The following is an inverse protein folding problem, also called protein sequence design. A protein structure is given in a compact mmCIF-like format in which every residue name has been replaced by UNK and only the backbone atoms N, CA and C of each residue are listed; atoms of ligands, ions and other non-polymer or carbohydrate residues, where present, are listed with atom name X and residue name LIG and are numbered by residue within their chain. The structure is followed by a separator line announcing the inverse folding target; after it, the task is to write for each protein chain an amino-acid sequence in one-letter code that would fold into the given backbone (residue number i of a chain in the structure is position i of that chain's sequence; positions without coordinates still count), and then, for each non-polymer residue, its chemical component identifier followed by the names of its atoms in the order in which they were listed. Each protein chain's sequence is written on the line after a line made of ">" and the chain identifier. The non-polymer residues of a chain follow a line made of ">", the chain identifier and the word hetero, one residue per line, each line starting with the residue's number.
data_IF_964006299410
#
_entry.id   IF_964006299410
#
_cell.length_a   1.000
_cell.length_b   1.000
_cell.length_c   1.000
_cell.angle_alpha   90.00
_cell.angle_beta   90.00
_cell.angle_gamma   90.00
#
_symmetry.space_group_name_H-M   'P 1'
#
loop_
_entity.id
_entity.type
_entity.pdbx_description
1 polymer ?
#
# COMPACT_ATOMS: atom_id res chain seq x y z
N UNK A 1 -82.64 32.21 -52.59
CA UNK A 1 -81.51 31.45 -53.25
C UNK A 1 -80.54 31.95 -52.28
N UNK A 2 -79.67 30.93 -52.17
CA UNK A 2 -78.55 30.27 -51.15
C UNK A 2 -77.69 31.16 -50.72
N UNK A 3 -77.62 32.12 -49.55
CA UNK A 3 -76.45 32.61 -49.30
C UNK A 3 -75.27 31.82 -48.93
N UNK A 4 -74.12 31.89 -48.89
CA UNK A 4 -73.18 31.45 -48.04
C UNK A 4 -72.28 32.41 -47.59
N UNK A 5 -72.41 31.03 -46.27
CA UNK A 5 -71.47 31.90 -45.35
C UNK A 5 -70.38 31.15 -44.94
N UNK A 6 -69.15 31.83 -45.04
CA UNK A 6 -67.70 31.22 -45.03
C UNK A 6 -67.71 31.02 -43.15
N UNK A 7 -67.16 29.61 -43.61
CA UNK A 7 -66.39 29.02 -42.06
C UNK A 7 -64.53 29.53 -42.28
N UNK A 8 -64.57 30.01 -40.95
CA UNK A 8 -62.82 30.47 -40.76
C UNK A 8 -62.23 29.13 -39.94
N UNK A 9 -61.70 28.22 -40.08
CA UNK A 9 -60.86 27.56 -39.45
C UNK A 9 -59.51 28.12 -38.20
N UNK A 10 -59.85 28.03 -37.18
CA UNK A 10 -59.51 28.08 -35.49
C UNK A 10 -58.20 27.52 -36.20
N UNK A 11 -56.64 28.27 -36.43
CA UNK A 11 -55.61 27.32 -36.26
C UNK A 11 -55.19 27.02 -35.32
N UNK A 12 -55.69 25.93 -33.90
CA UNK A 12 -54.39 25.38 -33.22
C UNK A 12 -53.41 25.19 -32.99
N UNK A 13 -52.44 26.08 -32.73
CA UNK A 13 -50.92 25.49 -32.46
C UNK A 13 -50.55 24.83 -30.92
N UNK A 14 -50.58 23.94 -31.20
CA UNK A 14 -50.32 22.36 -30.07
C UNK A 14 -48.80 22.54 -30.13
N UNK A 15 -48.05 23.54 -29.17
CA UNK A 15 -46.92 23.49 -28.67
C UNK A 15 -46.60 22.55 -27.85
N UNK A 16 -46.07 20.94 -28.58
CA UNK A 16 -45.33 19.83 -27.80
C UNK A 16 -44.10 19.96 -26.92
N UNK A 17 -44.18 20.46 -25.64
CA UNK A 17 -43.63 20.03 -25.10
C UNK A 17 -42.49 18.95 -24.80
N UNK A 18 -41.38 18.84 -25.30
CA UNK A 18 -40.36 17.45 -25.73
C UNK A 18 -39.64 17.92 -24.01
N UNK A 19 -40.03 16.52 -23.29
CA UNK A 19 -39.52 16.22 -21.69
C UNK A 19 -38.16 15.90 -22.02
N UNK A 20 -37.25 16.41 -22.30
CA UNK A 20 -35.39 15.88 -22.62
C UNK A 20 -35.45 15.13 -21.04
N UNK A 21 -35.55 14.21 -20.67
CA UNK A 21 -35.11 13.22 -19.43
C UNK A 21 -33.96 13.35 -19.46
N UNK A 22 -33.20 14.56 -18.90
CA UNK A 22 -31.44 14.13 -18.22
C UNK A 22 -31.53 12.95 -17.47
N UNK A 23 -31.19 12.35 -17.51
CA UNK A 23 -30.78 11.41 -16.77
C UNK A 23 -29.42 11.40 -15.88
N UNK A 24 -29.84 12.01 -14.45
CA UNK A 24 -28.97 12.40 -13.18
C UNK A 24 -28.56 11.11 -13.22
N UNK A 25 -27.31 10.50 -14.00
CA UNK A 25 -26.38 9.62 -13.59
C UNK A 25 -26.11 10.30 -12.52
N UNK A 26 -26.97 9.62 -10.92
CA UNK A 26 -25.74 9.98 -9.83
C UNK A 26 -24.21 9.92 -9.91
N UNK A 27 -23.45 10.73 -10.07
CA UNK A 27 -21.84 10.97 -9.75
C UNK A 27 -21.54 10.12 -8.89
N UNK A 28 -21.02 8.81 -8.92
CA UNK A 28 -20.51 8.33 -7.54
C UNK A 28 -19.33 8.72 -7.68
N UNK A 29 -18.81 9.31 -6.14
CA UNK A 29 -18.47 10.24 -5.32
C UNK A 29 -17.14 9.97 -5.79
N UNK A 30 -16.49 10.64 -6.28
CA UNK A 30 -14.78 10.20 -6.58
C UNK A 30 -13.96 9.62 -5.42
N UNK A 31 -13.48 8.71 -5.44
CA UNK A 31 -12.54 8.08 -4.68
C UNK A 31 -10.94 7.77 -4.78
N UNK A 32 -10.71 8.40 -3.73
CA UNK A 32 -8.80 8.24 -3.83
C UNK A 32 -8.31 7.06 -4.83
N UNK A 33 -7.57 7.45 -5.77
CA UNK A 33 -7.02 6.34 -6.68
C UNK A 33 -8.14 5.84 -7.72
N UNK A 34 -8.99 6.87 -8.20
CA UNK A 34 -9.57 7.14 -9.30
C UNK A 34 -9.41 7.61 -10.59
N UNK A 35 -9.19 7.26 -12.04
CA UNK A 35 -8.70 7.41 -12.90
C UNK A 35 -9.19 9.21 -12.80
N UNK A 36 -8.49 10.52 -12.94
CA UNK A 36 -8.67 11.48 -13.62
C UNK A 36 -8.54 11.73 -15.34
N UNK A 37 -9.62 12.49 -15.75
CA UNK A 37 -9.47 12.33 -17.17
C UNK A 37 -8.50 12.66 -17.78
N UNK A 38 -7.01 13.04 -17.20
CA UNK A 38 -5.94 13.24 -17.65
C UNK A 38 -4.80 12.27 -17.21
N UNK A 39 -5.71 10.50 -16.72
CA UNK A 39 -4.79 9.74 -16.22
C UNK A 39 -4.27 9.13 -17.33
N UNK A 40 -3.07 8.26 -16.89
CA UNK A 40 -2.22 7.63 -17.76
C UNK A 40 -3.18 6.47 -18.13
N UNK A 41 -3.00 5.44 -19.71
CA UNK A 41 -4.00 4.34 -19.67
C UNK A 41 -3.44 3.46 -18.86
N UNK A 42 -2.18 3.52 -18.13
CA UNK A 42 -2.12 2.20 -17.00
C UNK A 42 -2.53 2.48 -15.79
N UNK A 43 -3.32 3.28 -15.51
CA UNK A 43 -3.88 3.91 -14.41
C UNK A 43 -5.03 3.36 -13.98
N UNK A 44 -5.96 2.19 -15.56
CA UNK A 44 -7.57 2.08 -15.17
C UNK A 44 -7.20 0.65 -14.44
N UNK A 45 -8.19 0.74 -13.54
CA UNK A 45 -8.74 -0.03 -12.41
C UNK A 45 -8.61 -1.80 -13.51
N UNK A 46 -8.55 -2.87 -12.59
CA UNK A 46 -8.86 -4.42 -12.78
C UNK A 46 -9.86 -4.74 -12.56
N UNK A 47 -10.25 -6.05 -13.02
CA UNK A 47 -11.52 -6.39 -12.74
C UNK A 47 -12.20 -7.17 -11.54
N UNK A 48 -11.25 -7.41 -10.81
CA UNK A 48 -11.88 -7.89 -9.25
C UNK A 48 -12.26 -6.89 -8.57
N UNK A 49 -12.97 -6.92 -7.74
CA UNK A 49 -13.45 -6.55 -6.85
C UNK A 49 -12.44 -6.80 -5.08
N UNK A 50 -12.27 -5.98 -4.72
CA UNK A 50 -11.44 -5.59 -3.58
C UNK A 50 -12.14 -6.43 -2.23
N UNK A 51 -11.03 -7.21 -1.23
CA UNK A 51 -11.03 -7.07 0.48
C UNK A 51 -10.03 -6.48 0.97
N UNK A 52 -9.81 -5.93 1.84
CA UNK A 52 -8.98 -5.29 2.43
C UNK A 52 -8.85 -5.81 4.24
N UNK A 53 -7.71 -5.96 4.77
CA UNK A 53 -7.43 -6.70 6.28
C UNK A 53 -6.33 -6.21 7.03
N UNK A 54 -6.45 -5.76 8.07
CA UNK A 54 -5.09 -4.98 8.76
C UNK A 54 -4.64 -6.44 9.62
N UNK A 55 -3.94 -6.75 9.76
CA UNK A 55 -3.13 -7.47 10.50
C UNK A 55 -1.72 -7.00 11.56
N UNK A 56 -1.15 -7.33 12.35
CA UNK A 56 -0.48 -7.00 13.43
C UNK A 56 0.43 -7.77 13.09
N UNK A 57 1.41 -8.30 12.80
CA UNK A 57 2.59 -8.96 13.15
C UNK A 57 4.00 -8.97 13.93
N UNK A 58 4.97 -9.74 14.38
CA UNK A 58 5.84 -9.48 15.56
C UNK A 58 6.74 -10.44 15.39
N UNK A 59 7.70 -9.40 14.79
CA UNK A 59 9.08 -10.13 14.68
C UNK A 59 9.96 -10.42 15.63
N UNK A 60 10.15 -11.49 16.08
CA UNK A 60 10.69 -11.54 17.60
C UNK A 60 12.15 -11.48 17.46
N UNK A 61 12.94 -11.01 18.95
CA UNK A 61 14.56 -10.90 19.24
C UNK A 61 15.11 -10.17 18.28
N UNK A 62 14.95 -8.83 17.76
CA UNK A 62 15.29 -7.98 16.53
C UNK A 62 15.85 -6.79 17.80
N UNK A 63 17.26 -6.46 17.09
CA UNK A 63 17.98 -5.36 17.91
C UNK A 63 17.57 -4.38 18.13
N UNK A 64 17.51 -3.68 19.39
CA UNK A 64 16.97 -2.43 19.72
C UNK A 64 17.59 -1.71 19.52
N UNK A 65 18.50 -0.98 18.63
CA UNK A 65 19.26 -0.16 17.91
C UNK A 65 19.19 1.48 19.07
N UNK A 66 17.50 2.13 19.06
CA UNK A 66 17.59 3.27 19.61
C UNK A 66 18.55 2.46 21.31
N UNK A 67 18.54 1.79 21.76
CA UNK A 67 18.91 1.37 23.00
C UNK A 67 19.90 0.93 23.28
N UNK A 68 20.70 0.79 21.70
CA UNK A 68 22.32 0.33 22.07
C UNK A 68 23.64 1.41 22.65
N UNK A 69 24.13 0.71 23.67
CA UNK A 69 24.98 1.34 24.22
C UNK A 69 26.36 0.53 24.24
N UNK A 70 27.61 1.40 23.97
CA UNK A 70 28.96 1.16 24.10
C UNK A 70 28.98 -0.55 23.67
N UNK A 71 28.35 -0.64 22.25
CA UNK A 71 28.16 -1.60 21.24
C UNK A 71 27.44 -2.97 21.60
N UNK A 72 26.89 -2.69 22.65
CA UNK A 72 26.11 -3.80 23.34
C UNK A 72 24.46 -3.71 22.97
N UNK A 73 23.96 -4.54 21.95
CA UNK A 73 22.74 -4.44 21.38
C UNK A 73 21.68 -5.38 22.26
N UNK A 74 21.15 -4.54 22.71
CA UNK A 74 19.22 -5.10 23.53
C UNK A 74 18.76 -5.70 22.04
N UNK A 75 17.60 -6.22 22.92
CA UNK A 75 16.86 -7.29 21.90
C UNK A 75 15.43 -6.97 22.21
N UNK A 76 14.40 -6.91 21.17
CA UNK A 76 12.86 -6.76 21.57
C UNK A 76 12.24 -7.15 20.46
N UNK A 77 11.07 -7.35 20.47
CA UNK A 77 9.98 -7.94 19.84
C UNK A 77 9.38 -6.40 19.27
N UNK A 78 9.89 -6.74 17.46
CA UNK A 78 9.38 -5.38 16.82
C UNK A 78 8.17 -5.99 16.31
N UNK A 79 7.23 -4.95 16.02
CA UNK A 79 5.76 -4.99 15.85
C UNK A 79 5.97 -4.57 14.43
N UNK A 80 4.79 -4.85 13.45
CA UNK A 80 4.66 -4.32 12.12
C UNK A 80 2.75 -4.66 11.58
N UNK A 81 2.33 -3.35 11.80
CA UNK A 81 1.43 -3.26 11.02
C UNK A 81 0.87 -3.42 9.74
N UNK A 82 0.55 -4.24 9.11
CA UNK A 82 0.22 -4.20 7.22
C UNK A 82 -1.35 -3.88 7.03
N UNK A 83 -0.89 -3.25 6.26
CA UNK A 83 -2.42 -3.35 5.50
C UNK A 83 -2.66 -4.42 3.50
N UNK A 84 -3.31 -5.17 3.94
CA UNK A 84 -3.70 -6.35 2.77
C UNK A 84 -4.57 -6.46 2.07
N UNK A 85 -4.55 -5.49 0.69
CA UNK A 85 -5.70 -5.87 -0.23
C UNK A 85 -5.62 -7.14 -1.11
N UNK A 86 -6.42 -7.72 -1.51
CA UNK A 86 -6.37 -8.99 -2.24
C UNK A 86 -7.96 -8.60 -2.95
N UNK A 87 -7.66 -9.97 -4.31
CA UNK A 87 -9.16 -10.27 -5.16
C UNK A 87 -10.18 -10.56 -4.10
N UNK A 88 -11.05 -10.25 -3.73
CA UNK A 88 -12.45 -10.82 -3.27
C UNK A 88 -13.79 -11.40 -3.82
N UNK A 89 -14.43 -11.76 -3.49
CA UNK A 89 -15.71 -11.74 -3.60
C UNK A 89 -16.63 -10.92 -3.13
N UNK A 90 -17.39 -9.95 -3.84
CA UNK A 90 -18.39 -9.20 -3.08
C UNK A 90 -19.47 -9.13 -4.13
N UNK A 91 -20.64 -9.36 -3.30
CA UNK A 91 -21.87 -9.52 -3.59
C UNK A 91 -22.30 -8.54 -4.95
N UNK A 92 -23.18 -9.34 -5.37
CA UNK A 92 -24.01 -8.13 -6.45
C UNK A 92 -25.11 -7.22 -5.34
N UNK A 93 -24.49 -5.90 -6.32
CA UNK A 93 -25.50 -4.51 -5.71
C UNK A 93 -24.20 -4.26 -4.31
N UNK A 94 -23.37 -4.74 -3.50
CA UNK A 94 -22.83 -4.01 -2.20
C UNK A 94 -21.78 -3.25 -2.92
N UNK A 95 -21.17 -2.34 -2.87
CA UNK A 95 -20.48 -0.85 -2.86
C UNK A 95 -19.09 -1.48 -2.43
N UNK A 96 -18.32 -2.20 -3.19
CA UNK A 96 -17.06 -2.25 -1.60
C UNK A 96 -16.33 -0.95 -1.82
N UNK A 97 -16.43 -0.42 -0.97
CA UNK A 97 -15.98 1.01 -0.20
C UNK A 97 -15.52 0.66 1.46
N UNK A 98 -14.15 1.40 1.55
CA UNK A 98 -13.37 1.37 2.94
C UNK A 98 -13.52 2.31 3.20
N UNK A 99 -13.24 3.64 4.50
CA UNK A 99 -13.22 4.50 4.66
C UNK A 99 -11.72 4.43 5.90
N UNK A 100 -10.75 4.60 5.34
CA UNK A 100 -9.35 4.77 6.30
C UNK A 100 -9.05 5.99 6.92
N UNK A 101 -8.87 5.59 8.13
CA UNK A 101 -8.63 7.00 8.95
C UNK A 101 -7.41 7.12 9.25
N UNK A 102 -6.40 8.08 8.94
CA UNK A 102 -4.61 8.38 8.93
C UNK A 102 -4.51 9.51 9.57
N UNK A 103 -3.45 9.97 9.72
CA UNK A 103 -3.09 11.21 10.64
C UNK A 103 -1.82 12.19 9.31
N UNK A 104 -1.76 13.04 9.00
CA UNK A 104 -0.81 14.28 8.05
C UNK A 104 0.26 14.45 9.77
N UNK A 105 1.27 15.08 9.49
CA UNK A 105 1.87 16.13 10.39
C UNK A 105 3.21 14.41 10.69
N UNK A 106 3.97 14.63 11.81
CA UNK A 106 5.25 13.84 12.61
C UNK A 106 5.13 14.05 14.02
N UNK A 107 4.97 13.02 14.77
CA UNK A 107 4.90 12.63 16.35
C UNK A 107 6.11 13.89 16.40
N UNK A 108 5.89 14.88 17.89
CA UNK A 108 7.17 15.25 18.60
C UNK A 108 7.86 16.75 17.59
N UNK A 109 7.05 16.97 16.26
CA UNK A 109 7.71 18.32 15.54
C UNK A 109 6.29 18.94 15.48
N UNK A 110 6.41 20.09 16.34
CA UNK A 110 5.36 21.31 16.66
C UNK A 110 5.37 22.03 15.62
N UNK A 111 5.97 21.72 14.14
CA UNK A 111 5.80 22.72 13.17
C UNK A 111 4.60 21.71 12.47
N UNK A 112 4.57 20.76 12.28
CA UNK A 112 4.02 19.75 11.69
C UNK A 112 2.95 18.97 12.85
N UNK A 113 2.63 19.09 13.62
CA UNK A 113 1.62 18.78 14.78
C UNK A 113 0.61 17.54 13.74
N UNK A 114 0.10 16.45 14.79
CA UNK A 114 -0.19 15.52 14.28
C UNK A 114 -1.53 16.01 13.75
N UNK A 115 -1.96 15.74 12.83
CA UNK A 115 -3.72 16.19 11.71
C UNK A 115 -4.64 14.85 11.21
N UNK A 116 -5.73 14.59 11.95
CA UNK A 116 -6.03 13.47 11.74
C UNK A 116 -6.98 13.55 10.43
N UNK A 117 -7.10 12.96 9.47
CA UNK A 117 -7.91 12.78 8.11
C UNK A 117 -8.37 11.59 7.90
N UNK A 118 -9.74 11.58 6.87
CA UNK A 118 -10.14 10.12 6.77
C UNK A 118 -9.87 10.34 5.32
N UNK A 119 -9.95 9.30 4.54
CA UNK A 119 -10.05 8.89 3.03
C UNK A 119 -11.06 7.96 2.20
N UNK A 120 -11.92 7.79 1.82
CA UNK A 120 -12.35 6.24 0.97
C UNK A 120 -11.54 6.05 -0.29
N UNK A 121 -11.59 4.21 -0.48
CA UNK A 121 -11.31 3.65 -1.47
C UNK A 121 -12.47 2.77 -1.53
N UNK A 122 -11.78 1.67 -2.66
CA UNK A 122 -12.48 0.54 -3.30
C UNK A 122 -12.35 -0.90 -2.73
N UNK A 123 -12.33 -0.95 -2.10
CA UNK A 123 -12.35 -2.15 -0.66
C UNK A 123 -12.87 -2.67 0.22
N UNK A 124 -13.43 -3.65 0.26
CA UNK A 124 -14.39 -4.18 1.09
C UNK A 124 -13.94 -4.70 2.15
N UNK A 125 -13.87 -4.25 3.69
CA UNK A 125 -13.47 -4.70 4.99
C UNK A 125 -13.85 -6.30 5.19
N UNK A 126 -12.30 -7.03 5.16
CA UNK A 126 -13.09 -8.37 5.90
C UNK A 126 -13.53 -9.25 4.93
N UNK A 127 -13.46 -8.63 3.63
CA UNK A 127 -14.24 -9.47 2.33
C UNK A 127 -14.05 -10.84 2.03
N UNK A 128 -14.23 -11.76 1.82
CA UNK A 128 -14.05 -13.11 1.85
C UNK A 128 -12.89 -13.13 0.20
N UNK A 129 -11.51 -13.87 0.41
CA UNK A 129 -10.92 -14.09 -0.50
C UNK A 129 -11.16 -15.07 -1.84
N UNK A 130 -11.11 -14.60 -3.16
CA UNK A 130 -11.62 -15.12 -4.48
C UNK A 130 -10.65 -16.34 -4.73
N UNK A 131 -11.02 -17.40 -4.26
CA UNK A 131 -10.30 -18.32 -3.99
C UNK A 131 -10.24 -19.27 -5.46
N UNK A 132 -10.89 -19.11 -6.61
CA UNK A 132 -11.31 -20.22 -7.15
C UNK A 132 -10.65 -19.53 -8.62
N UNK A 133 -9.59 -18.78 -8.54
CA UNK A 133 -8.88 -18.57 -9.81
C UNK A 133 -7.01 -18.96 -9.55
N UNK A 134 -7.08 -19.46 -8.40
CA UNK A 134 -5.63 -20.05 -7.95
C UNK A 134 -5.02 -19.26 -7.12
N UNK A 135 -3.53 -18.73 -7.59
CA UNK A 135 -3.09 -18.00 -7.09
C UNK A 135 -2.73 -16.89 -7.00
N UNK A 136 -2.31 -15.58 -6.41
CA UNK A 136 -2.05 -14.27 -7.54
C UNK A 136 -0.37 -13.73 -6.75
N UNK A 137 0.33 -13.30 -7.56
CA UNK A 137 1.58 -12.77 -7.19
C UNK A 137 1.59 -11.89 -6.62
N UNK A 138 2.17 -11.72 -5.47
CA UNK A 138 2.80 -10.77 -4.28
C UNK A 138 3.05 -9.41 -4.72
N UNK A 139 2.78 -8.07 -3.96
CA UNK A 139 3.27 -6.81 -4.50
C UNK A 139 3.46 -5.83 -1.95
N UNK A 140 4.64 -6.28 -1.98
CA UNK A 140 5.29 -5.68 -0.78
C UNK A 140 5.02 -4.15 -1.22
N UNK A 141 4.98 -3.18 -0.33
CA UNK A 141 4.83 -1.78 -0.66
C UNK A 141 5.65 -1.22 0.41
N UNK A 142 6.50 0.01 0.55
CA UNK A 142 7.05 0.38 1.42
C UNK A 142 7.03 1.79 1.29
N UNK A 143 6.93 2.44 2.91
CA UNK A 143 6.49 3.91 2.75
C UNK A 143 7.53 4.87 2.47
N UNK A 144 8.04 6.19 2.73
CA UNK A 144 8.79 6.92 2.94
C UNK A 144 8.96 6.98 4.52
N UNK A 145 9.70 7.87 4.83
CA UNK A 145 10.13 8.66 6.18
C UNK A 145 10.00 9.46 6.47
N UNK A 146 8.92 10.13 7.26
CA UNK A 146 8.03 9.24 7.66
C UNK A 146 7.19 9.71 6.68
N UNK A 147 6.01 8.56 7.22
CA UNK A 147 5.02 7.66 6.17
C UNK A 147 3.84 6.40 7.38
N UNK A 148 3.14 6.57 6.26
CA UNK A 148 2.01 5.17 6.56
C UNK A 148 1.62 4.58 5.77
N UNK A 149 1.53 3.18 6.21
CA UNK A 149 0.72 1.94 5.02
C UNK A 149 -0.58 2.30 3.86
N UNK A 150 -0.93 3.51 4.27
CA UNK A 150 -2.11 3.94 3.21
C UNK A 150 -1.33 5.11 1.66
N UNK A 151 0.04 5.59 2.49
CA UNK A 151 0.31 6.50 1.72
C UNK A 151 0.64 6.59 0.31
N UNK A 152 0.13 5.21 -0.46
CA UNK A 152 0.02 4.70 -2.06
C UNK A 152 -0.76 3.56 -2.00
N UNK A 153 -2.24 4.00 -1.42
CA UNK A 153 -3.48 3.54 -1.30
C UNK A 153 -3.85 3.08 -3.43
N UNK A 154 -3.79 4.72 -3.63
CA UNK A 154 -4.20 4.49 -4.63
C UNK A 154 -3.54 3.87 -5.91
N UNK A 155 -2.49 3.36 -5.90
CA UNK A 155 -1.48 2.46 -6.27
C UNK A 155 -2.18 0.44 -5.68
N UNK A 156 -2.02 0.96 -4.70
CA UNK A 156 -2.18 -0.58 -3.94
C UNK A 156 -3.74 -1.36 -4.37
N UNK A 157 -4.13 -0.42 -4.29
CA UNK A 157 -6.12 -0.55 -4.81
C UNK A 157 -5.93 -0.65 -6.36
N UNK A 158 -4.84 -0.31 -7.27
CA UNK A 158 -5.21 -0.43 -8.43
C UNK A 158 -4.15 -2.03 -8.86
N UNK A 159 -3.68 -1.91 -8.04
CA UNK A 159 -2.55 -3.27 -8.21
C UNK A 159 -3.42 -4.26 -7.81
N UNK A 160 -3.86 -4.42 -6.65
CA UNK A 160 -4.95 -5.62 -6.33
C UNK A 160 -5.85 -5.97 -7.15
N UNK A 161 -6.78 -4.47 -7.72
CA UNK A 161 -7.88 -4.85 -8.97
C UNK A 161 -7.21 -5.61 -10.05
N UNK A 162 -5.97 -5.19 -10.84
CA UNK A 162 -5.42 -6.07 -11.53
C UNK A 162 -4.92 -7.70 -10.93
N UNK A 163 -5.28 -8.00 -9.84
CA UNK A 163 -5.24 -9.71 -9.49
C UNK A 163 -3.81 -9.89 -9.20
N UNK A 164 -3.55 -9.02 -8.12
CA UNK A 164 -2.36 -8.86 -6.92
C UNK A 164 -2.48 -8.84 -5.69
N UNK A 165 -2.34 -9.86 -4.88
CA UNK A 165 -2.40 -9.48 -3.32
C UNK A 165 -0.93 -8.28 -2.73
N UNK A 166 -2.00 -7.41 -2.34
CA UNK A 166 -0.63 -6.35 -1.85
C UNK A 166 -0.35 -5.82 -0.31
N UNK A 167 0.54 -5.81 0.08
CA UNK A 167 0.88 -6.15 1.46
C UNK A 167 1.62 -4.62 1.22
N UNK A 168 1.03 -3.36 2.39
CA UNK A 168 1.65 -2.07 2.80
C UNK A 168 1.97 -2.53 4.06
N UNK A 169 3.40 -1.94 4.39
CA UNK A 169 4.02 -2.17 5.40
C UNK A 169 3.79 -1.21 6.61
N UNK A 170 3.24 -0.69 7.41
CA UNK A 170 3.88 0.00 8.35
C UNK A 170 4.86 -0.07 9.50
N UNK A 171 6.28 0.43 8.76
CA UNK A 171 6.88 0.46 9.73
C UNK A 171 7.18 0.95 11.12
N UNK A 172 7.65 0.49 11.65
CA UNK A 172 7.60 0.70 13.30
C UNK A 172 9.14 1.63 13.57
N UNK A 173 8.89 2.58 14.11
CA UNK A 173 9.97 4.07 14.10
C UNK A 173 9.91 4.95 12.95
N UNK A 174 9.16 4.29 11.95
CA UNK A 174 9.37 5.31 10.50
C UNK A 174 8.02 5.79 10.17
N UNK A 175 6.76 5.62 11.11
CA UNK A 175 5.43 6.21 10.51
C UNK A 175 5.18 7.85 11.04
N UNK A 176 4.21 8.65 10.77
CA UNK A 176 3.69 9.63 11.18
C UNK A 176 3.54 9.52 13.19
N UNK A 177 2.86 8.52 13.15
CA UNK A 177 2.05 8.32 14.77
C UNK A 177 3.11 8.45 15.70
N UNK A 178 4.72 7.48 14.92
CA UNK A 178 5.72 6.65 15.79
C UNK A 178 6.78 6.71 15.19
N UNK A 179 7.34 8.35 14.77
CA UNK A 179 8.48 8.64 13.97
C UNK A 179 10.06 8.47 15.32
N UNK A 180 10.71 7.42 15.54
CA UNK A 180 12.02 7.96 16.28
C UNK A 180 13.22 7.66 15.08
N UNK A 181 14.33 8.37 15.78
CA UNK A 181 15.66 8.61 15.67
C UNK A 181 15.57 7.47 13.91
N UNK A 182 16.50 8.08 12.58
CA UNK A 182 16.54 7.38 11.44
C UNK A 182 17.23 6.31 11.42
N UNK A 183 18.35 6.47 12.43
CA UNK A 183 19.12 4.70 12.70
C UNK A 183 18.58 3.56 12.40
N UNK A 184 17.64 3.04 12.99
CA UNK A 184 16.24 2.55 13.38
C UNK A 184 15.65 1.98 11.88
N UNK A 185 15.26 3.10 10.95
CA UNK A 185 15.04 3.10 9.90
C UNK A 185 15.91 2.49 8.87
N UNK A 186 16.96 3.05 8.85
CA UNK A 186 18.28 2.54 8.38
C UNK A 186 18.18 0.86 8.45
N UNK A 187 18.77 0.52 9.90
CA UNK A 187 18.81 -0.63 10.39
C UNK A 187 17.26 -1.86 9.69
N UNK A 188 16.44 -1.97 10.14
CA UNK A 188 15.15 -2.54 10.28
C UNK A 188 14.50 -2.68 8.66
N UNK A 189 14.55 -1.58 8.02
CA UNK A 189 13.49 -1.46 6.57
C UNK A 189 13.58 -2.68 5.87
N UNK A 190 15.04 -2.91 5.44
CA UNK A 190 15.09 -4.23 4.63
C UNK A 190 14.57 -5.80 5.33
N UNK A 191 15.19 -5.73 6.32
CA UNK A 191 14.92 -6.49 7.70
C UNK A 191 13.00 -6.99 7.39
N UNK A 192 12.01 -5.49 7.87
CA UNK A 192 10.69 -5.79 8.07
C UNK A 192 9.69 -6.09 6.20
N UNK A 193 10.94 -5.85 5.47
CA UNK A 193 10.21 -6.18 3.83
C UNK A 193 10.50 -8.19 3.96
N UNK A 194 11.72 -8.57 4.22
CA UNK A 194 11.95 -10.16 4.21
C UNK A 194 10.96 -10.43 5.13
N UNK A 195 10.80 -9.64 6.18
CA UNK A 195 9.98 -10.86 6.89
C UNK A 195 8.56 -10.75 6.96
N UNK A 196 8.06 -9.53 6.57
CA UNK A 196 6.47 -9.33 5.43
C UNK A 196 6.59 -10.61 4.64
N UNK A 197 7.73 -10.63 3.90
CA UNK A 197 7.55 -11.98 2.47
C UNK A 197 7.11 -13.19 3.26
N UNK A 198 7.84 -13.43 4.26
CA UNK A 198 7.86 -15.13 5.01
C UNK A 198 6.48 -14.93 5.83
N UNK A 199 6.14 -13.75 6.66
CA UNK A 199 4.26 -14.04 6.97
C UNK A 199 3.56 -13.95 5.94
N UNK A 200 3.62 -13.65 4.54
CA UNK A 200 2.97 -13.55 3.26
C UNK A 200 2.76 -14.83 3.11
N UNK A 201 4.12 -16.07 3.14
CA UNK A 201 4.46 -16.86 2.62
C UNK A 201 3.52 -17.81 3.54
N UNK A 202 3.41 -17.91 4.76
CA UNK A 202 3.00 -18.79 6.20
C UNK A 202 1.57 -18.39 6.07
N UNK A 203 1.15 -17.57 5.51
CA UNK A 203 -0.57 -17.00 5.96
C UNK A 203 -1.31 -17.63 4.11
N UNK A 204 -0.16 -17.85 3.29
CA UNK A 204 -0.93 -17.86 2.18
C UNK A 204 -0.82 -19.49 1.82
N UNK A 205 0.43 -19.97 2.69
CA UNK A 205 0.29 -21.77 2.42
C UNK A 205 -1.03 -22.31 2.77
N UNK A 206 -1.38 -23.87 2.10
CA UNK A 206 -2.05 -24.46 2.15
C UNK A 206 -2.85 -24.65 2.71
N UNK A 207 -2.60 -25.23 3.66
CA UNK A 207 -2.70 -25.56 5.11
C UNK A 207 -2.70 -24.54 6.18
N UNK A 208 -2.72 -23.42 5.97
CA UNK A 208 -2.56 -21.93 6.59
C UNK A 208 -4.00 -22.42 7.10
N UNK A 209 -4.45 -22.07 8.38
CA UNK A 209 -5.51 -21.69 8.60
C UNK A 209 -6.20 -20.28 8.44
N UNK A 210 -5.35 -19.52 7.80
CA UNK A 210 -6.19 -17.79 7.40
C UNK A 210 -6.71 -17.95 6.03
N UNK A 211 -7.88 -16.81 6.23
CA UNK A 211 -8.29 -17.01 4.86
C UNK A 211 -7.40 -16.91 3.51
N UNK A 212 -6.45 -16.32 3.71
CA UNK A 212 -5.34 -15.91 2.65
C UNK A 212 -4.59 -17.28 2.32
N UNK A 213 -5.35 -18.22 2.89
CA UNK A 213 -4.45 -19.84 2.71
C UNK A 213 -4.79 -20.63 1.10
N UNK A 214 -3.84 -20.68 0.81
CA UNK A 214 -3.55 -20.90 -1.04
C UNK A 214 -4.01 -20.14 -1.98
N UNK A 215 -4.03 -18.99 -1.70
CA UNK A 215 -4.17 -17.21 -2.31
C UNK A 215 -2.86 -16.32 -3.14
N UNK A 216 -1.74 -17.06 -2.36
CA UNK A 216 -0.84 -16.01 -2.48
C UNK A 216 0.79 -16.95 -3.21
N UNK A 217 1.41 -16.54 -4.03
CA UNK A 217 2.30 -17.12 -4.75
C UNK A 217 3.72 -16.51 -4.77
N UNK A 218 4.12 -16.18 -3.62
CA UNK A 218 5.28 -15.99 -2.69
C UNK A 218 6.49 -15.73 -3.51
N UNK A 219 6.96 -17.13 -4.51
CA UNK A 219 7.39 -17.19 -5.10
C UNK A 219 7.67 -15.98 -6.50
N UNK A 220 6.75 -15.65 -6.88
CA UNK A 220 6.62 -14.30 -7.44
C UNK A 220 6.15 -13.41 -7.05
N UNK A 221 6.95 -12.51 -6.09
CA UNK A 221 6.70 -11.17 -5.40
C UNK A 221 7.48 -10.36 -6.17
N UNK A 222 7.13 -8.73 -6.67
CA UNK A 222 7.24 -7.22 -6.43
C UNK A 222 7.52 -6.45 -5.60
N UNK A 223 8.48 -5.96 -5.07
CA UNK A 223 8.29 -4.84 -4.44
C UNK A 223 8.81 -3.50 -4.74
N UNK A 224 7.97 -2.65 -3.92
CA UNK A 224 7.68 -1.26 -4.19
C UNK A 224 8.05 -0.59 -3.38
N UNK A 225 8.73 1.11 -3.14
CA UNK A 225 9.00 1.61 -2.39
C UNK A 225 9.10 2.89 -2.96
N UNK A 226 8.78 4.18 -1.48
CA UNK A 226 9.02 5.68 -1.76
C UNK A 226 9.81 6.23 -1.37
N UNK A 227 10.76 7.15 -1.70
CA UNK A 227 11.83 7.97 -0.47
C UNK A 227 12.68 6.67 -0.32
N UNK A 228 12.49 6.58 1.13
CA UNK A 228 13.69 5.77 2.01
C UNK A 228 13.08 4.12 1.73
N UNK A 229 11.54 4.24 1.72
CA UNK A 229 11.01 2.85 1.15
C UNK A 229 11.46 2.38 -0.19
N UNK A 230 11.32 3.60 -1.16
CA UNK A 230 12.59 3.30 -2.22
C UNK A 230 13.82 2.67 -2.19
N UNK A 231 14.49 3.29 -1.09
CA UNK A 231 15.98 2.53 -0.78
C UNK A 231 16.29 1.09 0.20
N UNK A 232 15.07 1.23 0.94
CA UNK A 232 14.98 0.04 1.25
C UNK A 232 14.57 -0.86 0.37
N UNK A 233 13.86 -1.06 -0.65
CA UNK A 233 13.66 -2.23 -1.50
C UNK A 233 14.67 -2.04 -2.61
N UNK A 234 15.71 -1.16 -2.71
CA UNK A 234 16.70 -1.49 -3.25
C UNK A 234 18.29 -1.94 -2.82
N UNK A 235 17.63 -1.99 -1.40
CA UNK A 235 18.68 -2.88 -0.12
C UNK A 235 18.62 -4.00 -0.10
N UNK A 236 17.03 -4.27 -0.13
CA UNK A 236 16.69 -5.72 -0.09
C UNK A 236 16.43 -6.59 -1.92
N UNK A 237 16.96 -5.67 -2.68
CA UNK A 237 17.40 -6.44 -3.93
C UNK A 237 19.66 -6.02 -4.21
N UNK A 238 20.20 -5.99 -2.79
CA UNK A 238 21.50 -5.94 -3.22
C UNK A 238 22.47 -4.73 -3.46
N UNK A 239 21.78 -3.43 -3.18
CA UNK A 239 22.04 -2.21 -3.17
C UNK A 239 22.15 -2.25 -1.69
N UNK A 240 23.98 -2.45 -1.32
CA UNK A 240 24.15 -2.19 0.40
C UNK A 240 24.26 -1.03 0.51
N UNK A 241 24.42 -0.40 2.01
CA UNK A 241 25.16 0.58 2.23
C UNK A 241 26.31 0.98 2.03
N UNK A 242 27.23 2.03 1.68
CA UNK A 242 28.23 2.45 1.70
C UNK A 242 29.60 2.19 2.91
N UNK A 243 30.31 1.47 2.89
CA UNK A 243 31.41 1.81 4.49
C UNK A 243 31.59 2.79 5.19
N UNK A 244 31.34 4.08 3.93
CA UNK A 244 31.26 4.98 5.25
C UNK A 244 30.05 5.33 6.50
N UNK A 245 29.05 4.59 5.54
CA UNK A 245 27.62 4.92 6.70
C UNK A 245 28.10 4.02 7.86
N UNK A 246 28.72 2.58 7.77
CA UNK A 246 29.13 1.75 8.49
C UNK A 246 29.49 2.22 9.61
N UNK A 247 30.64 3.32 9.28
CA UNK A 247 31.23 4.06 10.66
C UNK A 247 30.51 5.15 11.19
N UNK A 248 29.58 5.78 10.50
CA UNK A 248 28.69 6.97 10.84
C UNK A 248 27.76 5.96 11.60
N UNK A 249 26.99 5.19 11.10
CA UNK A 249 25.53 4.50 11.81
C UNK A 249 26.36 3.99 13.51
N UNK A 250 27.66 2.95 13.28
CA UNK A 250 28.05 3.08 14.64
C UNK A 250 28.40 4.38 15.56
N UNK A 251 29.04 5.08 15.05
CA UNK A 251 28.81 6.81 16.33
C UNK A 251 27.46 7.47 16.53
N UNK A 252 26.55 7.26 15.55
CA UNK A 252 25.10 7.53 16.01
C UNK A 252 24.40 6.66 16.93
N UNK A 253 25.23 5.64 17.05
CA UNK A 253 24.36 3.81 17.76
C UNK A 253 24.96 3.25 18.67
N UNK A 254 25.61 4.28 19.62
CA UNK A 254 26.59 4.24 20.55
C UNK A 254 27.35 2.98 20.90
N UNK A 255 28.07 2.82 19.51
CA UNK A 255 29.20 1.96 19.13
C UNK A 255 28.63 0.55 19.03
N UNK A 256 27.46 0.63 18.03
CA UNK A 256 26.68 -0.97 17.66
C UNK A 256 27.24 -1.00 16.28
N UNK A 257 27.80 -2.15 15.91
CA UNK A 257 27.93 -2.09 14.36
C UNK A 257 26.90 -3.35 13.52
N UNK A 258 26.31 -3.47 14.19
CA UNK A 258 24.32 -4.27 13.40
C UNK A 258 24.14 -3.71 12.14
N UNK A 259 24.32 -2.48 11.46
CA UNK A 259 24.32 -1.99 10.18
C UNK A 259 25.36 -2.70 9.01
N UNK A 260 26.46 -3.31 9.54
CA UNK A 260 27.68 -4.31 8.83
C UNK A 260 26.95 -5.30 8.15
N UNK A 261 25.58 -5.84 8.32
CA UNK A 261 25.49 -6.74 8.07
C UNK A 261 24.64 -6.72 6.46
N UNK A 262 24.03 -5.07 6.19
CA UNK A 262 23.65 -4.44 4.92
C UNK A 262 24.48 -3.30 4.65
N UNK A 263 25.89 -3.89 4.59
CA UNK A 263 26.94 -2.46 4.49
C UNK A 263 27.18 -3.69 2.61
N UNK A 264 27.39 -2.91 1.87
CA UNK A 264 27.71 -3.17 -0.03
C UNK A 264 28.85 -3.99 0.13
N UNK A 265 30.00 -4.05 1.11
CA UNK A 265 31.21 -4.50 1.19
C UNK A 265 31.19 -6.28 1.71
N UNK A 266 30.40 -6.34 2.69
CA UNK A 266 29.67 -7.18 3.63
C UNK A 266 29.27 -8.43 2.01
N UNK A 267 30.20 -10.17 2.00
CA UNK A 267 29.95 -11.11 1.33
C UNK A 267 28.99 -11.67 1.55
N UNK A 268 28.24 -11.48 2.70
CA UNK A 268 26.73 -12.68 3.09
C UNK A 268 25.62 -11.26 2.40
N UNK A 269 25.62 -10.31 2.48
CA UNK A 269 24.97 -9.48 1.77
C UNK A 269 24.88 -9.25 -0.06
N UNK A 270 25.60 -9.53 -0.13
CA UNK A 270 26.15 -10.00 -1.47
C UNK A 270 25.57 -11.16 -2.30
N UNK A 271 25.79 -12.50 -1.37
CA UNK A 271 25.13 -13.54 -1.70
C UNK A 271 23.66 -13.96 -1.32
N UNK A 272 22.76 -13.08 -0.44
CA UNK A 272 21.44 -12.80 0.35
C UNK A 272 20.45 -12.50 -0.39
N UNK A 273 20.07 -12.22 -1.94
CA UNK A 273 19.27 -11.82 -2.94
C UNK A 273 18.24 -13.03 -2.15
N UNK A 274 16.98 -12.45 -2.01
CA UNK A 274 15.90 -13.77 -2.32
C UNK A 274 15.19 -13.82 -3.57
N UNK A 275 15.24 -14.92 -3.48
CA UNK A 275 14.85 -15.71 -5.35
C UNK A 275 13.40 -15.50 -5.28
N UNK A 276 12.68 -15.31 -4.32
CA UNK A 276 11.49 -15.17 -4.55
C UNK A 276 10.60 -13.88 -5.25
N UNK A 277 11.78 -12.85 -4.88
CA UNK A 277 11.60 -11.28 -5.36
C UNK A 277 12.07 -11.45 -6.71
N UNK A 278 10.90 -11.11 -7.67
CA UNK A 278 11.19 -10.85 -8.94
C UNK A 278 11.27 -9.47 -9.68
N UNK A 279 10.32 -8.07 -9.25
CA UNK A 279 11.18 -7.06 -9.66
C UNK A 279 10.84 -6.11 -7.97
N UNK A 280 11.08 -4.83 -8.55
CA UNK A 280 11.65 -3.95 -8.07
C UNK A 280 11.42 -2.55 -8.74
N UNK A 281 10.26 -2.05 -8.05
CA UNK A 281 9.92 -0.43 -8.27
C UNK A 281 10.52 0.43 -7.50
N UNK A 282 11.67 1.40 -7.39
CA UNK A 282 11.42 2.35 -6.81
C UNK A 282 11.46 3.59 -6.74
N UNK A 283 10.77 4.20 -6.67
CA UNK A 283 10.17 5.46 -6.44
C UNK A 283 11.32 6.70 -5.80
N UNK A 284 11.80 7.76 -6.49
CA UNK A 284 13.06 8.11 -6.26
C UNK A 284 13.61 8.14 -4.68
N UNK A 285 14.12 6.77 -5.04
CA UNK A 285 14.80 6.40 -3.43
C UNK A 285 15.89 7.50 -2.76
N UNK A 286 15.48 7.59 -1.62
CA UNK A 286 16.63 8.43 -0.81
C UNK A 286 17.51 7.85 -0.90
N UNK A 287 18.31 9.07 -0.78
CA UNK A 287 20.21 8.75 -0.89
C UNK A 287 20.69 9.55 -2.63
#
# INVERSE_FOLDING_TARGET
>A
MKVYKYSKPQMLFVLGLIFLTISLSAQEGFLYGDPMPDAPELSIRGKHALGVRTLELVNKDQIDILNSIEGVDPLYDRKLTVEIWYPAVVAKGVEAQETYEEVMGTRGDSLRPLIPFTFKGRALRNADPKKNEGKFPLIIVSHGYVGSRYLMTYLTENLASKGYVVVAIEHTDSTFKDAAPFQSTLLNRAQDIHFVLDEMMRLGARDSKDQLAGLIATDNTGIIGYSMGGYGVLNVAGAGYADGLGQFFTGMTGGSTAISKLLASNPEYQGGQDKRIKAVVAFAPWG
#
